data_IF_720951441952
#
_entry.id   IF_720951441952
#
_cell.length_a   1.000
_cell.length_b   1.000
_cell.length_c   1.000
_cell.angle_alpha   90.00
_cell.angle_beta   90.00
_cell.angle_gamma   90.00
#
_symmetry.space_group_name_H-M   'P 1'
#
loop_
_entity.id
_entity.type
_entity.pdbx_description
1 polymer ?
#
# COMPACT_ATOMS: atom_id res chain seq x y z
N UNK A 1 31.70 -15.75 -18.93
CA UNK A 1 30.72 -16.71 -19.18
C UNK A 1 30.35 -17.10 -17.13
N UNK A 2 31.26 -17.30 -16.56
CA UNK A 2 31.21 -17.72 -14.99
C UNK A 2 30.11 -15.91 -14.51
N UNK A 3 30.85 -15.18 -14.24
CA UNK A 3 30.70 -14.26 -13.86
C UNK A 3 28.86 -13.76 -14.35
N UNK A 4 28.79 -13.65 -15.25
CA UNK A 4 27.20 -13.58 -15.30
C UNK A 4 25.96 -14.46 -15.06
N UNK A 5 26.28 -15.10 -15.14
CA UNK A 5 25.55 -16.57 -14.57
C UNK A 5 25.17 -16.33 -13.04
N UNK A 6 26.46 -15.54 -11.74
CA UNK A 6 26.39 -15.80 -10.54
C UNK A 6 25.29 -14.06 -10.97
N UNK A 7 25.72 -13.19 -11.38
CA UNK A 7 24.93 -11.65 -11.39
C UNK A 7 23.53 -12.19 -11.44
N UNK A 8 23.18 -13.06 -12.20
CA UNK A 8 21.99 -13.50 -12.68
C UNK A 8 21.07 -13.91 -11.64
N UNK A 9 21.69 -15.28 -10.70
CA UNK A 9 21.49 -15.81 -9.81
C UNK A 9 21.06 -14.99 -8.86
N UNK A 10 22.20 -14.20 -8.51
CA UNK A 10 21.98 -12.88 -7.38
C UNK A 10 20.31 -12.13 -7.55
N UNK A 11 20.32 -11.64 -8.84
CA UNK A 11 18.81 -10.87 -8.99
C UNK A 11 17.90 -11.72 -9.32
N UNK A 12 18.18 -12.93 -9.33
CA UNK A 12 16.38 -13.72 -9.16
C UNK A 12 16.27 -13.94 -8.42
N UNK A 13 17.01 -14.52 -7.10
CA UNK A 13 17.22 -14.45 -5.31
C UNK A 13 16.53 -13.14 -5.09
N UNK A 14 17.25 -12.09 -5.59
CA UNK A 14 16.82 -10.65 -4.96
C UNK A 14 15.03 -10.43 -5.13
N UNK A 15 14.70 -11.11 -6.90
CA UNK A 15 13.64 -10.62 -6.94
C UNK A 15 12.26 -11.47 -6.16
N UNK A 16 12.56 -13.11 -6.09
CA UNK A 16 11.80 -13.96 -5.24
C UNK A 16 11.96 -13.29 -3.40
N UNK A 17 13.45 -12.53 -3.21
CA UNK A 17 12.73 -11.88 -1.84
C UNK A 17 11.80 -11.04 -1.88
N UNK A 18 12.05 -9.93 -3.11
CA UNK A 18 11.10 -8.36 -3.30
C UNK A 18 9.32 -9.62 -3.26
N UNK A 19 9.33 -10.53 -4.17
CA UNK A 19 8.02 -11.25 -4.35
C UNK A 19 7.06 -11.81 -2.81
N UNK A 20 8.39 -12.52 -2.15
CA UNK A 20 7.91 -13.00 -0.84
C UNK A 20 7.63 -11.79 0.11
N UNK A 21 8.47 -10.94 0.54
CA UNK A 21 8.06 -9.83 1.48
C UNK A 21 6.96 -8.75 1.19
N UNK A 22 7.00 -8.67 -0.07
CA UNK A 22 6.16 -7.17 -0.08
C UNK A 22 4.60 -7.42 0.20
N UNK A 23 3.93 -8.40 0.13
CA UNK A 23 2.67 -8.85 0.75
C UNK A 23 2.76 -8.29 2.67
N UNK A 24 3.93 -9.30 3.62
CA UNK A 24 3.82 -9.25 4.74
C UNK A 24 4.07 -7.96 5.23
N UNK A 25 5.31 -7.03 4.26
CA UNK A 25 5.46 -5.82 4.33
C UNK A 25 4.37 -5.16 4.41
N UNK A 26 3.53 -4.85 3.46
CA UNK A 26 1.97 -4.35 3.32
C UNK A 26 1.27 -4.65 4.06
N UNK A 27 0.84 -5.35 4.57
CA UNK A 27 -0.08 -6.50 5.85
C UNK A 27 0.43 -5.84 7.03
N UNK A 28 2.11 -5.76 7.64
CA UNK A 28 2.52 -4.75 8.72
C UNK A 28 2.36 -3.83 8.75
N UNK A 29 2.49 -2.90 7.34
CA UNK A 29 2.27 -1.70 7.45
C UNK A 29 0.89 -1.27 7.93
N UNK A 30 -0.03 -2.24 7.12
CA UNK A 30 -1.89 -2.42 7.04
C UNK A 30 -2.17 -2.61 8.62
N UNK A 31 -1.63 -3.03 9.62
CA UNK A 31 -1.71 -2.81 10.77
C UNK A 31 -1.43 -1.71 12.18
N UNK A 32 -0.81 -0.79 10.92
CA UNK A 32 -0.71 0.36 12.38
C UNK A 32 -1.64 1.75 11.37
N UNK A 33 -2.49 1.23 10.28
CA UNK A 33 -3.17 2.08 10.13
C UNK A 33 -4.64 2.95 10.99
N UNK A 34 -4.67 3.56 11.09
CA UNK A 34 -6.08 4.40 11.48
C UNK A 34 -6.76 4.58 10.58
N UNK A 35 -8.09 3.86 10.49
CA UNK A 35 -9.17 4.35 10.50
C UNK A 35 -9.75 5.43 10.18
N UNK A 36 -9.96 6.83 9.72
CA UNK A 36 -11.02 7.88 9.59
C UNK A 36 -11.88 8.31 8.64
N UNK A 37 -12.47 8.69 9.06
CA UNK A 37 -13.67 9.52 8.10
C UNK A 37 -13.25 10.72 7.74
N UNK A 38 -13.02 10.72 6.02
CA UNK A 38 -12.74 12.30 5.76
C UNK A 38 -14.13 12.71 5.51
N UNK A 39 -13.61 14.74 5.86
CA UNK A 39 -15.02 15.79 6.04
C UNK A 39 -14.10 16.68 5.27
N UNK A 40 -15.34 17.49 4.33
CA UNK A 40 -14.90 18.69 3.94
C UNK A 40 -14.73 19.84 5.08
N UNK A 41 -13.19 20.12 4.61
CA UNK A 41 -12.48 21.31 5.80
C UNK A 41 -13.04 21.34 7.28
N UNK A 42 -12.56 21.57 8.23
CA UNK A 42 -12.61 22.34 9.65
C UNK A 42 -13.05 23.64 8.89
N UNK A 43 -14.13 24.29 9.82
CA UNK A 43 -14.95 25.47 10.08
C UNK A 43 -15.34 25.20 11.10
N UNK A 44 -14.64 25.90 12.40
CA UNK A 44 -15.23 25.82 13.68
C UNK A 44 -16.40 26.52 13.96
N UNK A 45 -16.61 27.56 13.56
CA UNK A 45 -17.90 28.53 13.68
C UNK A 45 -19.50 27.40 13.10
N UNK A 46 -19.05 27.36 12.26
CA UNK A 46 -20.11 25.85 11.15
C UNK A 46 -20.45 24.85 12.50
N UNK A 47 -19.44 24.39 12.51
CA UNK A 47 -19.46 23.34 14.29
C UNK A 47 -20.60 23.71 14.99
N UNK A 48 -19.87 25.05 16.02
CA UNK A 48 -20.44 25.78 16.68
C UNK A 48 -21.98 25.68 16.37
N UNK A 49 -22.61 26.59 15.23
CA UNK A 49 -23.84 26.24 15.03
C UNK A 49 -24.77 25.04 15.12
N UNK A 50 -23.83 24.27 14.30
CA UNK A 50 -24.66 22.58 14.08
C UNK A 50 -24.86 22.02 15.65
N UNK A 51 -23.97 21.98 16.25
CA UNK A 51 -23.78 21.85 17.53
C UNK A 51 -24.87 22.48 18.28
N UNK A 52 -25.61 23.68 18.02
CA UNK A 52 -26.74 24.33 18.91
C UNK A 52 -27.46 23.81 18.03
N UNK A 53 -27.76 23.28 16.73
CA UNK A 53 -29.09 23.06 16.06
C UNK A 53 -29.70 21.70 16.52
N UNK A 54 -28.34 20.84 16.50
CA UNK A 54 -28.78 19.75 17.53
C UNK A 54 -28.73 19.58 18.47
N UNK A 55 -29.53 19.07 19.31
CA UNK A 55 -30.19 18.94 20.84
C UNK A 55 -29.61 17.70 21.18
N UNK A 56 -28.44 17.63 22.33
CA UNK A 56 -27.87 16.43 22.99
C UNK A 56 -28.94 15.18 23.32
N UNK A 57 -28.81 13.95 22.70
CA UNK A 57 -29.67 13.02 22.58
C UNK A 57 -29.72 12.85 21.45
N UNK A 58 -29.93 13.52 20.27
CA UNK A 58 -30.53 13.35 19.27
C UNK A 58 -29.36 12.60 17.70
N UNK A 59 -28.40 12.26 18.35
CA UNK A 59 -27.00 12.05 17.78
C UNK A 59 -26.79 10.57 16.94
N UNK A 60 -28.19 9.92 16.86
CA UNK A 60 -28.14 8.70 16.70
C UNK A 60 -28.24 8.05 14.90
N UNK A 61 -27.77 9.42 14.07
CA UNK A 61 -27.32 9.09 12.96
C UNK A 61 -26.08 9.81 12.57
N UNK A 62 -25.50 10.91 12.44
CA UNK A 62 -24.55 11.49 12.03
C UNK A 62 -23.49 12.68 12.42
N UNK A 63 -22.93 12.26 13.74
CA UNK A 63 -22.04 13.01 14.06
C UNK A 63 -21.19 13.55 13.44
N UNK A 64 -20.93 12.52 12.39
CA UNK A 64 -19.67 13.21 11.47
C UNK A 64 -20.48 15.10 11.17
N UNK A 65 -21.26 14.87 10.40
CA UNK A 65 -22.25 16.03 9.85
C UNK A 65 -22.24 17.13 10.03
N UNK A 66 -22.01 16.54 11.77
CA UNK A 66 -22.00 17.96 12.83
C UNK A 66 -20.71 18.83 12.47
N UNK A 67 -19.78 17.81 12.23
CA UNK A 67 -18.22 18.36 11.92
C UNK A 67 -17.72 18.93 10.59
N UNK A 68 -18.63 18.48 9.58
CA UNK A 68 -18.36 18.60 8.51
C UNK A 68 -19.20 17.35 7.48
N UNK A 69 -19.28 17.88 5.77
CA UNK A 69 -19.72 16.78 4.80
C UNK A 69 -19.04 15.69 5.01
N UNK A 70 -19.44 14.54 5.40
CA UNK A 70 -18.80 13.03 4.61
C UNK A 70 -18.09 13.02 3.08
N UNK A 71 -16.99 12.86 3.05
CA UNK A 71 -16.05 12.58 1.86
C UNK A 71 -16.09 11.23 1.94
N UNK A 72 -17.36 10.65 1.12
CA UNK A 72 -17.45 9.08 1.19
C UNK A 72 -17.24 7.82 2.18
N UNK A 73 -16.81 6.79 2.00
CA UNK A 73 -17.03 5.95 2.82
C UNK A 73 -15.75 6.44 4.12
N UNK A 74 -15.68 5.59 5.55
CA UNK A 74 -14.25 5.63 5.70
C UNK A 74 -13.18 4.75 5.76
N UNK A 75 -11.37 5.55 5.23
CA UNK A 75 -10.77 5.01 4.96
C UNK A 75 -9.71 4.63 5.68
N UNK A 76 -8.93 3.42 5.82
CA UNK A 76 -7.73 3.36 6.12
C UNK A 76 -6.56 3.84 6.05
N UNK A 77 -6.04 5.07 6.67
CA UNK A 77 -4.60 5.74 6.49
C UNK A 77 -3.18 5.25 7.07
N UNK A 78 -2.26 5.71 6.75
CA UNK A 78 -0.92 5.46 7.38
C UNK A 78 -0.10 7.03 7.45
N UNK A 79 0.76 6.72 8.63
CA UNK A 79 1.25 7.75 8.72
C UNK A 79 0.66 9.57 9.19
N UNK A 80 -0.58 9.41 9.41
CA UNK A 80 -1.07 10.62 9.80
C UNK A 80 -0.63 11.37 11.45
N UNK A 81 -0.51 12.57 11.18
CA UNK A 81 -0.58 12.90 12.59
C UNK A 81 -1.71 12.96 13.52
N UNK A 82 -1.45 12.66 14.71
CA UNK A 82 -2.31 12.64 15.40
C UNK A 82 -3.39 14.00 15.86
N UNK A 83 -2.30 14.91 15.76
CA UNK A 83 -3.36 16.39 15.77
C UNK A 83 -3.75 16.81 14.96
N UNK A 84 -4.03 16.55 13.43
CA UNK A 84 -4.69 16.60 12.49
C UNK A 84 -5.69 15.75 12.50
N UNK A 85 -5.88 14.73 13.50
CA UNK A 85 -6.94 14.17 13.48
C UNK A 85 -8.22 14.83 14.72
N UNK A 86 -9.24 14.83 14.21
CA UNK A 86 -10.52 15.87 15.03
C UNK A 86 -11.04 14.56 15.78
N UNK A 87 -11.11 14.29 16.71
CA UNK A 87 -12.38 13.35 17.86
C UNK A 87 -13.30 13.99 18.30
N UNK A 88 -14.12 13.45 17.76
CA UNK A 88 -15.78 14.67 18.39
C UNK A 88 -15.90 14.09 19.85
N UNK A 89 -16.35 15.02 20.68
CA UNK A 89 -16.30 14.68 22.12
C UNK A 89 -17.56 13.91 22.32
N UNK A 90 -18.95 13.78 21.11
CA UNK A 90 -20.19 12.83 21.36
C UNK A 90 -19.95 11.30 21.15
N UNK A 91 -18.79 11.10 20.27
CA UNK A 91 -17.97 9.72 20.11
C UNK A 91 -16.61 9.62 20.15
N UNK A 92 -15.81 9.72 21.00
CA UNK A 92 -14.42 9.54 21.11
C UNK A 92 -13.91 8.56 20.29
N UNK A 93 -14.41 7.43 19.53
CA UNK A 93 -13.93 6.46 18.67
C UNK A 93 -13.96 7.01 17.01
N UNK A 94 -14.69 7.82 16.61
CA UNK A 94 -14.59 8.17 15.51
C UNK A 94 -13.38 9.41 15.12
N UNK A 95 -12.49 9.08 14.35
CA UNK A 95 -11.57 9.74 14.02
C UNK A 95 -11.83 10.48 12.62
N UNK A 96 -11.87 12.10 12.65
CA UNK A 96 -12.73 12.67 11.62
C UNK A 96 -11.30 13.20 10.77
N UNK A 97 -10.98 13.20 9.54
CA UNK A 97 -9.79 13.95 9.11
C UNK A 97 -10.11 14.89 7.96
N UNK A 98 -10.14 15.98 8.50
CA UNK A 98 -10.73 17.63 7.45
C UNK A 98 -9.14 17.08 5.75
N UNK A 99 -10.03 17.07 5.32
CA UNK A 99 -9.42 17.05 3.37
C UNK A 99 -8.90 18.67 3.42
N UNK A 100 -7.90 18.77 3.61
CA UNK A 100 -7.56 20.14 2.79
C UNK A 100 -6.83 19.42 1.24
N UNK A 101 -6.46 20.62 0.49
CA UNK A 101 -6.57 21.00 -0.47
C UNK A 101 -5.10 20.84 -1.07
N UNK A 102 -4.89 19.62 -1.92
CA UNK A 102 -3.59 19.05 -1.76
C UNK A 102 -2.63 18.28 -1.11
N UNK A 103 -3.19 18.08 0.23
CA UNK A 103 -3.08 17.05 1.14
C UNK A 103 -3.29 15.31 0.52
N UNK A 104 -2.47 14.35 0.32
CA UNK A 104 -2.58 13.08 0.13
C UNK A 104 -2.04 12.17 0.87
N UNK A 105 -3.25 11.49 1.57
CA UNK A 105 -2.95 10.76 2.41
C UNK A 105 -2.26 9.19 2.50
N UNK A 106 -1.43 8.63 2.35
CA UNK A 106 -1.33 7.42 2.31
C UNK A 106 -1.93 6.35 2.71
N UNK A 107 -3.23 5.75 2.11
CA UNK A 107 -4.40 4.44 1.72
C UNK A 107 -3.17 3.48 2.43
N UNK A 108 -4.23 2.14 2.65
CA UNK A 108 -3.73 1.42 2.84
C UNK A 108 -4.31 0.51 1.48
N UNK A 109 -4.94 1.11 0.84
CA UNK A 109 -5.45 0.47 -0.36
C UNK A 109 -4.71 0.89 -1.39
N UNK A 110 -4.07 1.72 -1.49
CA UNK A 110 -2.82 1.97 -2.07
C UNK A 110 -1.10 1.34 -1.76
N UNK A 111 -1.26 1.16 -1.18
CA UNK A 111 0.11 0.07 -0.06
C UNK A 111 -0.18 -1.17 -0.88
N UNK A 112 -1.36 -1.47 -0.61
CA UNK A 112 -1.52 -3.38 -1.01
C UNK A 112 -1.62 -3.24 -2.67
N UNK A 113 -2.28 -2.04 -3.34
CA UNK A 113 -2.08 -1.91 -4.86
C UNK A 113 -0.67 -2.05 -5.37
N UNK A 114 0.36 -1.55 -4.72
CA UNK A 114 1.50 -1.36 -5.18
C UNK A 114 2.27 -2.99 -4.68
N UNK A 115 2.05 -3.27 -3.50
CA UNK A 115 2.86 -4.55 -3.25
C UNK A 115 2.08 -5.65 -4.20
N UNK A 116 1.01 -5.89 -4.26
CA UNK A 116 0.23 -6.65 -5.70
C UNK A 116 1.25 -6.13 -7.28
N UNK A 117 1.54 -5.10 -7.13
CA UNK A 117 2.28 -5.13 -8.68
C UNK A 117 3.56 -5.26 -8.33
N UNK A 118 4.58 -4.70 -7.69
CA UNK A 118 5.67 -5.36 -6.92
C UNK A 118 5.92 -7.09 -7.04
N UNK A 119 4.74 -7.90 -6.48
CA UNK A 119 5.08 -9.15 -6.73
C UNK A 119 4.95 -9.77 -8.08
N UNK A 120 4.07 -9.56 -8.78
CA UNK A 120 4.14 -9.74 -10.21
C UNK A 120 5.08 -9.29 -11.36
N UNK A 121 5.57 -8.05 -10.64
CA UNK A 121 6.70 -7.89 -11.59
C UNK A 121 8.02 -8.59 -11.10
N UNK A 122 8.17 -8.64 -9.96
CA UNK A 122 9.19 -9.97 -9.32
C UNK A 122 8.83 -11.53 -10.01
N UNK A 123 7.75 -11.89 -10.23
CA UNK A 123 7.36 -13.03 -10.13
C UNK A 123 7.93 -12.97 -12.04
N UNK A 124 7.56 -12.30 -12.94
CA UNK A 124 7.75 -11.95 -14.01
C UNK A 124 9.57 -11.77 -14.08
N UNK A 125 10.00 -11.06 -13.52
CA UNK A 125 11.70 -10.98 -13.66
C UNK A 125 12.35 -12.38 -13.19
N UNK A 126 11.89 -13.29 -12.44
CA UNK A 126 12.35 -14.19 -11.80
C UNK A 126 11.70 -15.63 -12.97
N UNK A 127 10.92 -15.35 -13.85
CA UNK A 127 10.75 -16.29 -14.94
C UNK A 127 11.74 -15.42 -16.34
N UNK A 128 11.43 -15.03 -16.79
CA UNK A 128 12.77 -13.88 -17.52
C UNK A 128 13.83 -14.70 -17.37
N UNK A 129 14.56 -14.69 -16.26
CA UNK A 129 15.62 -14.84 -15.38
C UNK A 129 16.14 -16.16 -15.53
N UNK A 130 15.02 -17.15 -14.92
CA UNK A 130 15.41 -18.90 -15.22
C UNK A 130 15.15 -18.92 -17.07
N UNK A 131 14.08 -18.31 -17.87
CA UNK A 131 14.19 -19.02 -19.48
C UNK A 131 15.92 -18.38 -19.46
N UNK A 132 16.18 -17.40 -19.28
CA UNK A 132 17.67 -17.02 -19.67
C UNK A 132 18.53 -18.14 -19.12
N UNK A 133 19.15 -18.31 -18.08
CA UNK A 133 19.50 -19.53 -17.20
C UNK A 133 19.41 -21.04 -18.42
N UNK A 134 18.37 -21.24 -18.81
CA UNK A 134 18.10 -22.30 -19.00
C UNK A 134 18.59 -22.26 -20.84
N UNK A 135 18.32 -20.99 -21.45
CA UNK A 135 19.13 -21.13 -23.21
C UNK A 135 20.21 -20.79 -22.58
N UNK A 136 21.23 -20.40 -21.89
CA UNK A 136 22.10 -20.63 -21.53
C UNK A 136 22.99 -21.80 -21.74
N UNK A 137 22.64 -22.90 -20.58
CA UNK A 137 22.78 -23.80 -20.20
C UNK A 137 22.67 -25.16 -20.86
N UNK A 138 21.33 -24.94 -22.41
CA UNK A 138 21.23 -25.87 -23.34
C UNK A 138 22.50 -25.09 -24.38
N UNK A 139 23.07 -23.79 -24.37
CA UNK A 139 23.97 -23.44 -25.82
C UNK A 139 25.62 -24.43 -25.23
N UNK A 140 25.05 -24.69 -24.11
CA UNK A 140 26.61 -24.97 -23.48
C UNK A 140 26.70 -26.55 -23.61
N UNK A 141 25.36 -27.07 -23.51
CA UNK A 141 25.50 -28.56 -23.50
C UNK A 141 25.61 -29.22 -25.17
N UNK A 142 25.15 -27.75 -25.48
CA UNK A 142 25.16 -28.22 -27.44
C UNK A 142 26.83 -28.33 -27.93
N UNK A 143 27.69 -26.99 -27.10
CA UNK A 143 29.03 -27.24 -27.79
C UNK A 143 29.37 -27.95 -27.15
N UNK A 144 29.53 -28.74 -26.23
CA UNK A 144 29.87 -29.89 -25.40
C UNK A 144 30.02 -31.74 -26.13
N UNK A 145 28.62 -31.46 -27.01
CA UNK A 145 28.46 -32.39 -28.00
C UNK A 145 29.16 -32.76 -28.93
N UNK A 146 29.24 -31.53 -29.43
CA UNK A 146 30.60 -31.26 -30.68
C UNK A 146 31.89 -31.58 -30.53
N UNK A 147 32.34 -30.99 -29.55
CA UNK A 147 33.63 -31.37 -29.25
C UNK A 147 34.02 -33.07 -28.89
N UNK A 148 33.67 -33.46 -28.36
CA UNK A 148 33.23 -34.88 -28.18
C UNK A 148 32.94 -35.38 -29.20
N UNK A 149 32.57 -35.55 -30.53
CA UNK A 149 32.29 -36.07 -31.99
C UNK A 149 33.17 -35.43 -32.83
N UNK A 150 33.99 -34.94 -32.29
CA UNK A 150 35.48 -34.42 -33.53
C UNK A 150 36.61 -35.33 -33.00
N UNK A 151 36.85 -35.71 -31.34
CA UNK A 151 37.78 -36.56 -31.22
C UNK A 151 37.86 -38.06 -31.34
#
# INVERSE_FOLDING_TARGET
>A
MKMTVKVLKVCIALAILVAASSYPAAWLLASQATEVQQIQSYDPPLIELNKWEHSEGDWDGDIVSIYGAAKGDPVAVLFVDESQLLRPSEDTSLALLPAAEGEHFLQVKTVFFFAQRLTLAAVAAVGLGLAALWLVRNKLRRSQKKSTASA
#
